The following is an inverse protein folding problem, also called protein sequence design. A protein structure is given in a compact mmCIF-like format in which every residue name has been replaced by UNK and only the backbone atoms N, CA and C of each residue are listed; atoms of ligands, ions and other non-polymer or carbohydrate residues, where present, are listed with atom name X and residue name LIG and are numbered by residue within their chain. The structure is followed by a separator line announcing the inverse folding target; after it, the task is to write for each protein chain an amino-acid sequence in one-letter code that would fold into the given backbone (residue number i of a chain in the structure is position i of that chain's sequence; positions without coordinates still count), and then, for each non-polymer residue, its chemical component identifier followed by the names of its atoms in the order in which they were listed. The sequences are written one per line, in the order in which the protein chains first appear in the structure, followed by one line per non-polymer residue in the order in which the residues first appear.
data_IF_118617639216
#
_entry.id   IF_118617639216
#
_cell.length_a   1.000
_cell.length_b   1.000
_cell.length_c   1.000
_cell.angle_alpha   90.00
_cell.angle_beta   90.00
_cell.angle_gamma   90.00
#
_symmetry.space_group_name_H-M   'P 1'
#
loop_
_entity.id
_entity.type
_entity.pdbx_description
1 polymer ?
#
# COMPACT_ATOMS: atom_id res chain seq x y z
N UNK A 1 -14.15 -9.43 3.91
CA UNK A 1 -15.17 -9.26 5.17
C UNK A 1 -14.59 -8.31 6.24
N UNK A 2 -15.57 -7.76 7.08
CA UNK A 2 -14.97 -6.82 7.92
C UNK A 2 -14.35 -7.62 9.02
N UNK A 3 -13.49 -6.89 9.37
CA UNK A 3 -12.27 -7.42 10.81
C UNK A 3 -11.89 -8.78 10.21
N UNK A 4 -11.53 -9.17 8.68
CA UNK A 4 -10.49 -10.23 8.20
C UNK A 4 -9.33 -9.61 7.95
N UNK A 5 -7.75 -9.79 8.23
CA UNK A 5 -6.94 -9.96 7.96
C UNK A 5 -6.46 -9.09 6.64
N UNK A 6 -5.55 -8.00 5.99
CA UNK A 6 -6.02 -7.44 4.68
C UNK A 6 -4.87 -8.36 3.82
N UNK A 7 -5.22 -8.66 3.06
CA UNK A 7 -4.86 -9.92 1.58
C UNK A 7 -3.16 -9.17 1.13
N UNK A 8 -3.34 -8.24 0.69
CA UNK A 8 -2.69 -7.41 -0.38
C UNK A 8 -2.25 -6.03 0.14
N UNK A 9 -1.10 -5.93 0.02
CA UNK A 9 -0.70 -4.60 0.62
C UNK A 9 0.05 -4.25 -1.19
N UNK A 10 0.02 -3.15 -1.80
CA UNK A 10 0.05 -2.23 -2.98
C UNK A 10 1.07 -1.35 -2.94
N UNK A 11 2.46 -1.14 -3.50
CA UNK A 11 3.03 -0.20 -3.20
C UNK A 11 4.90 -0.31 -3.66
N UNK A 12 5.65 0.94 -3.33
CA UNK A 12 7.29 0.07 -3.91
C UNK A 12 7.26 -0.91 -2.40
N UNK A 13 8.89 -1.53 -2.77
CA UNK A 13 9.36 -1.99 -2.11
C UNK A 13 9.57 -1.43 -0.95
N UNK A 14 10.25 -0.20 -0.47
CA UNK A 14 10.44 0.77 0.27
C UNK A 14 9.22 1.12 1.20
N UNK A 15 8.18 1.36 0.51
CA UNK A 15 7.13 1.85 1.31
C UNK A 15 6.34 0.73 2.28
N UNK A 16 6.13 -0.44 1.09
CA UNK A 16 5.02 -1.50 1.42
C UNK A 16 6.04 -2.58 2.71
N UNK A 17 7.52 -2.70 2.38
CA UNK A 17 8.28 -3.42 3.03
C UNK A 17 7.52 -3.56 5.06
N UNK A 18 7.40 -3.35 5.43
CA UNK A 18 7.19 -2.72 6.77
C UNK A 18 5.76 -3.13 7.51
N UNK A 19 4.94 -3.21 6.71
CA UNK A 19 3.86 -3.92 6.46
C UNK A 19 3.55 -4.94 5.99
N UNK A 20 4.45 -5.49 5.29
CA UNK A 20 4.47 -7.13 4.84
C UNK A 20 5.43 -7.61 6.29
N UNK A 21 6.39 -7.27 6.99
CA UNK A 21 7.52 -7.92 7.41
C UNK A 21 6.86 -7.85 9.28
N UNK A 22 6.03 -6.90 9.40
CA UNK A 22 5.90 -6.49 11.19
C UNK A 22 4.30 -6.34 11.55
N UNK A 23 3.29 -5.75 9.88
CA UNK A 23 1.96 -6.47 10.71
C UNK A 23 1.93 -7.45 10.84
N UNK A 24 0.72 -8.18 11.81
CA UNK A 24 0.29 -8.67 12.25
C UNK A 24 -0.29 -9.40 11.29
N UNK A 25 -0.86 -8.96 10.43
CA UNK A 25 -1.96 -9.71 9.14
C UNK A 25 -0.39 -10.19 7.93
N UNK A 26 0.32 -9.85 7.88
CA UNK A 26 1.60 -9.84 7.13
C UNK A 26 0.70 -10.32 5.42
N UNK A 27 0.32 -9.25 5.19
CA UNK A 27 -0.29 -9.00 4.17
C UNK A 27 1.17 -9.32 2.71
N UNK A 28 0.54 -10.28 1.86
CA UNK A 28 1.19 -10.43 1.12
C UNK A 28 1.53 -8.95 -0.50
N UNK A 29 2.91 -8.55 -0.62
CA UNK A 29 3.79 -7.83 -1.03
C UNK A 29 3.61 -7.49 -2.64
N UNK A 30 2.87 -6.99 -3.20
CA UNK A 30 2.36 -6.37 -4.69
C UNK A 30 3.45 -5.19 -4.71
N UNK A 31 4.46 -4.87 -5.84
CA UNK A 31 5.13 -4.22 -6.51
C UNK A 31 4.62 -3.58 -7.61
N UNK A 32 3.53 -2.61 -7.78
CA UNK A 32 3.49 -2.66 -9.07
C UNK A 32 4.38 -1.91 -10.08
N UNK A 33 4.61 -1.41 -11.47
CA UNK A 33 5.59 -1.11 -11.81
C UNK A 33 6.90 -1.18 -11.65
N UNK A 34 7.60 -2.71 -10.58
CA UNK A 34 8.83 -2.69 -10.39
C UNK A 34 9.11 -3.90 -11.29
N UNK A 35 10.46 -4.16 -11.85
CA UNK A 35 10.35 -5.26 -12.74
C UNK A 35 10.67 -6.45 -12.06
N UNK A 36 10.68 -6.31 -10.27
CA UNK A 36 11.58 -7.96 -9.67
C UNK A 36 10.71 -7.60 -8.94
N UNK A 37 9.32 -8.29 -8.77
CA UNK A 37 8.29 -8.32 -7.63
C UNK A 37 8.26 -9.76 -7.12
N UNK A 38 8.15 -9.79 -5.73
CA UNK A 38 8.40 -10.75 -4.78
C UNK A 38 8.12 -12.04 -5.04
N UNK A 39 6.56 -12.17 -6.07
CA UNK A 39 6.41 -13.46 -6.30
C UNK A 39 5.31 -14.08 -5.74
N UNK A 40 5.08 -13.33 -4.53
CA UNK A 40 3.95 -14.12 -3.20
C UNK A 40 2.84 -13.43 -4.03
N UNK A 41 2.42 -12.59 -4.77
CA UNK A 41 0.88 -12.57 -4.83
C UNK A 41 1.27 -12.20 -6.65
N UNK A 42 -0.36 -12.37 -7.21
CA UNK A 42 -0.64 -11.74 -8.98
C UNK A 42 -1.13 -10.71 -8.96
N UNK A 43 -1.15 -10.15 -9.96
CA UNK A 43 -2.34 -8.90 -10.35
C UNK A 43 -3.53 -9.08 -10.07
N UNK A 44 -4.09 -10.00 -10.30
CA UNK A 44 -5.47 -11.42 -10.30
C UNK A 44 -5.82 -11.36 -8.84
N UNK A 45 -4.87 -11.61 -8.04
CA UNK A 45 -5.48 -12.02 -6.45
C UNK A 45 -5.40 -10.08 -6.18
N UNK A 46 -5.02 -9.72 -6.52
CA UNK A 46 -4.94 -8.20 -6.46
C UNK A 46 -6.40 -8.04 -6.13
N UNK A 47 -6.76 -7.89 -7.86
CA UNK A 47 -8.12 -7.63 -8.16
C UNK A 47 -8.77 -8.44 -7.19
N UNK A 48 -8.96 -9.64 -6.74
CA UNK A 48 -10.21 -10.41 -6.60
C UNK A 48 -10.04 -10.41 -4.69
N UNK A 49 -8.92 -9.73 -3.94
CA UNK A 49 -8.89 -9.84 -2.64
C UNK A 49 -9.38 -8.23 -2.60
N UNK A 50 -8.68 -7.65 -3.23
CA UNK A 50 -8.74 -5.92 -2.89
C UNK A 50 -6.93 -5.73 -2.31
N UNK A 51 -6.65 -4.57 -1.71
CA UNK A 51 -5.56 -4.26 -1.40
C UNK A 51 -5.43 -2.88 -1.00
N UNK A 52 -4.60 -2.58 -0.01
CA UNK A 52 -3.86 -1.36 0.75
C UNK A 52 -2.59 -0.77 0.00
N UNK A 53 -3.13 0.11 -0.75
CA UNK A 53 -1.91 0.90 -1.30
C UNK A 53 -1.22 2.05 -0.30
N UNK A 54 -0.10 1.93 -0.54
CA UNK A 54 0.88 2.77 0.25
C UNK A 54 1.90 3.27 -0.43
N UNK A 55 1.91 5.04 -0.17
CA UNK A 55 2.91 5.70 -1.01
C UNK A 55 3.18 7.05 -0.83
N UNK A 56 4.39 6.92 -0.87
CA UNK A 56 5.36 8.46 -0.16
C UNK A 56 4.92 9.22 -1.46
N UNK A 57 4.39 10.72 -1.01
CA UNK A 57 3.42 11.55 -1.99
C UNK A 57 5.26 12.29 -2.32
N UNK A 58 6.06 12.15 -1.70
CA UNK A 58 7.39 13.00 -1.94
C UNK A 58 8.42 11.43 -3.15
N UNK A 59 7.79 10.48 -3.56
CA UNK A 59 8.60 9.76 -4.50
C UNK A 59 8.09 10.02 -5.63
N UNK A 60 9.16 10.06 -6.64
CA UNK A 60 8.47 10.44 -7.87
C UNK A 60 7.77 9.13 -9.17
N UNK A 61 7.82 8.18 -8.08
CA UNK A 61 6.96 7.43 -8.94
C UNK A 61 5.26 7.40 -8.66
N UNK A 62 4.89 8.17 -8.03
CA UNK A 62 3.84 8.26 -7.79
C UNK A 62 2.65 8.86 -8.77
N UNK A 63 3.09 8.86 -10.12
CA UNK A 63 2.30 9.43 -11.08
C UNK A 63 2.10 8.05 -11.88
N UNK A 64 3.08 7.49 -11.66
CA UNK A 64 2.65 5.95 -12.45
C UNK A 64 1.68 5.10 -11.55
N UNK A 65 2.55 5.02 -10.25
CA UNK A 65 1.26 4.05 -9.03
C UNK A 65 -0.17 4.95 -8.99
N UNK A 66 -0.69 5.89 -9.40
CA UNK A 66 -1.74 6.46 -9.07
C UNK A 66 -2.35 6.19 -10.37
N UNK A 67 -1.31 5.87 -11.28
CA UNK A 67 -2.38 5.41 -12.87
C UNK A 67 -2.59 4.31 -12.62
N UNK A 68 -1.10 3.49 -12.11
CA UNK A 68 -1.78 1.92 -11.80
C UNK A 68 -3.46 1.58 -11.32
N UNK A 69 -3.31 2.48 -9.53
CA UNK A 69 -4.16 2.51 -9.38
C UNK A 69 -5.66 2.71 -9.48
N UNK A 70 -5.76 3.44 -10.62
CA UNK A 70 -6.56 4.15 -11.44
C UNK A 70 -7.23 3.32 -12.42
N UNK A 71 -6.39 2.31 -13.06
CA UNK A 71 -6.89 1.00 -13.95
C UNK A 71 -6.87 -0.11 -13.31
N UNK A 72 -6.34 -0.17 -12.35
CA UNK A 72 -7.05 -1.34 -11.50
C UNK A 72 -7.87 -1.60 -10.56
N UNK A 73 -7.95 -0.29 -9.93
CA UNK A 73 -9.73 0.04 -9.10
C UNK A 73 -9.57 1.25 -8.72
N UNK A 74 -10.70 1.53 -10.30
CA UNK A 74 -10.59 3.01 -10.37
C UNK A 74 -11.97 3.65 -9.14
N UNK A 75 -11.99 2.48 -8.39
CA UNK A 75 -13.25 3.20 -7.39
C UNK A 75 -12.56 3.25 -5.74
N UNK A 76 -11.34 3.19 -6.00
CA UNK A 76 -10.14 2.47 -4.63
C UNK A 76 -10.56 4.03 -3.89
N UNK A 77 -10.45 4.14 -2.67
CA UNK A 77 -10.75 5.41 -1.55
C UNK A 77 -9.43 5.71 -1.26
N UNK A 78 -9.31 7.13 -1.98
CA UNK A 78 -7.71 7.57 -1.15
C UNK A 78 -8.04 8.22 0.21
N UNK A 79 -7.20 8.17 0.68
CA UNK A 79 -6.65 8.75 2.20
C UNK A 79 -5.71 9.66 2.34
N UNK A 80 -4.93 11.00 2.96
CA UNK A 80 -3.96 10.87 3.37
C UNK A 80 -3.43 10.70 4.53
N UNK A 81 -2.75 10.07 5.44
CA UNK A 81 -2.81 9.95 6.65
C UNK A 81 -1.00 10.54 6.51
N UNK A 82 -1.57 11.18 8.13
CA UNK A 82 0.28 11.54 8.57
C UNK A 82 0.66 11.13 10.32
N UNK A 83 2.48 10.53 9.45
CA UNK A 83 2.71 9.90 10.77
C UNK A 83 3.84 10.51 11.24
N UNK A 84 4.10 10.34 12.35
CA UNK A 84 5.55 11.17 13.16
C UNK A 84 5.90 10.15 13.85
N UNK A 85 7.11 10.15 13.89
CA UNK A 85 8.03 9.42 14.39
C UNK A 85 8.58 10.34 16.11
N UNK A 86 8.03 9.66 17.00
CA UNK A 86 8.62 9.63 18.52
C UNK A 86 9.97 9.40 19.38
N UNK A 87 11.31 10.12 19.61
CA UNK A 87 12.37 9.91 20.33
C UNK A 87 12.66 10.34 21.40
N UNK A 88 12.37 9.44 22.52
CA UNK A 88 12.61 10.19 23.71
C UNK A 88 11.27 10.91 24.01
N UNK A 89 10.41 10.93 23.99
CA UNK A 89 9.02 11.56 23.54
C UNK A 89 9.20 13.06 22.78
N UNK A 90 10.52 13.48 22.11
CA UNK A 90 10.44 14.57 21.25
C UNK A 90 10.38 14.09 19.88
N UNK A 91 8.84 15.30 19.34
CA UNK A 91 8.52 14.77 17.80
C UNK A 91 9.10 15.33 17.11
N UNK A 92 9.59 14.09 16.08
CA UNK A 92 10.79 14.02 14.60
C UNK A 92 9.79 15.10 13.71
N UNK A 93 10.20 15.02 12.54
CA UNK A 93 9.42 15.64 10.96
C UNK A 93 8.26 14.36 11.21
N UNK A 94 7.21 15.35 10.69
CA UNK A 94 6.07 14.73 9.95
C UNK A 94 6.58 13.94 8.65
N UNK A 95 5.47 12.91 8.23
CA UNK A 95 5.36 12.28 7.14
C UNK A 95 4.39 11.95 6.31
N UNK A 96 4.25 12.41 5.33
CA UNK A 96 2.91 11.97 4.89
C UNK A 96 2.42 10.67 3.92
N UNK A 97 1.33 10.36 3.62
CA UNK A 97 1.70 9.00 3.16
C UNK A 97 -0.05 9.08 2.12
N UNK A 98 0.50 8.61 0.76
CA UNK A 98 -1.13 8.39 0.50
C UNK A 98 -1.51 6.95 0.58
N UNK A 99 -2.87 7.13 1.22
CA UNK A 99 -3.10 5.57 1.00
C UNK A 99 -3.94 4.97 0.55
N UNK A 100 -4.46 4.59 -0.67
CA UNK A 100 -5.62 4.00 -1.17
C UNK A 100 -6.12 2.60 -0.79
N UNK A 101 -7.59 2.62 -1.14
CA UNK A 101 -7.89 1.04 -0.49
C UNK A 101 -9.35 0.87 -1.10
N UNK A 102 -8.86 -0.34 -2.07
CA UNK A 102 -9.92 -1.42 -2.69
C UNK A 102 -10.24 -2.62 -1.96
N UNK A 103 -11.42 -2.28 -1.89
CA UNK A 103 -12.31 -3.87 -1.31
C UNK A 103 -12.08 -4.84 -2.40
N UNK A 104 -12.53 -6.12 -1.75
CA UNK A 104 -12.42 -7.25 -2.26
C UNK A 104 -13.36 -7.37 -3.13
N UNK A 105 -13.08 -8.29 -4.81
CA UNK A 105 -13.96 -7.97 -5.97
C UNK A 105 -15.68 -8.81 -4.86
N UNK A 106 -16.80 -8.47 -5.07
CA UNK A 106 -18.01 -8.94 -4.55
C UNK A 106 -18.28 -10.71 -5.73
#
# INVERSE_FOLDING_TARGET
RFASRWAVVAGTMESIQPMVFYSPDHPAAFTPNEAWASGLTSLDDVKRYGFIGVFDPTDGRLPAFEKWVSDVAPNAERMVMTTRRFTHGKAGPSMSWNIYIAPPAI
#
